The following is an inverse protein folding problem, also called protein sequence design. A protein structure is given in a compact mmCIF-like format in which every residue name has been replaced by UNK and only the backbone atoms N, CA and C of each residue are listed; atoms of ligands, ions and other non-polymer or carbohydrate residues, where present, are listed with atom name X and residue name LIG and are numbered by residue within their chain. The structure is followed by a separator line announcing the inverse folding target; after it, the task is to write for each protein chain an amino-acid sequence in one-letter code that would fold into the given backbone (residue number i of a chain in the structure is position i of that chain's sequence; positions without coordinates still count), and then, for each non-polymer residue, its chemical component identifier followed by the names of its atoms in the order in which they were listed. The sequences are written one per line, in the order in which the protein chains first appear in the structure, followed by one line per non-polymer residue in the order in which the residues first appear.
data_IF_418556537971
#
_entry.id   IF_418556537971
#
_cell.length_a   1.000
_cell.length_b   1.000
_cell.length_c   1.000
_cell.angle_alpha   90.00
_cell.angle_beta   90.00
_cell.angle_gamma   90.00
#
_symmetry.space_group_name_H-M   'P 1'
#
loop_
_entity.id
_entity.type
_entity.pdbx_description
1 polymer ?
#
# COMPACT_ATOMS: atom_id res chain seq x y z
N UNK A 1 1.88 22.69 -22.48
CA UNK A 1 2.43 21.66 -21.25
C UNK A 1 1.76 21.55 -20.71
N UNK A 2 0.86 20.05 -20.28
CA UNK A 2 -0.41 20.03 -19.15
C UNK A 2 0.71 19.63 -17.47
N UNK A 3 -0.67 19.77 -16.74
CA UNK A 3 -0.31 20.16 -15.35
C UNK A 3 0.22 18.72 -14.82
N UNK A 4 -0.32 17.31 -15.20
CA UNK A 4 1.00 16.21 -14.88
C UNK A 4 1.91 16.19 -15.37
N UNK A 5 3.00 15.73 -14.92
CA UNK A 5 4.76 14.91 -15.24
C UNK A 5 3.85 14.12 -16.57
N UNK A 6 4.98 13.73 -17.98
CA UNK A 6 5.02 12.80 -18.66
C UNK A 6 4.79 11.64 -18.35
N UNK A 7 5.49 11.33 -17.01
CA UNK A 7 5.85 10.23 -16.31
C UNK A 7 4.27 9.64 -15.74
N UNK A 8 3.53 10.80 -15.17
CA UNK A 8 2.28 10.48 -14.14
C UNK A 8 1.04 10.01 -15.91
N UNK A 9 1.46 10.95 -16.65
CA UNK A 9 0.43 10.12 -17.50
C UNK A 9 0.52 9.24 -18.30
N UNK A 10 2.26 8.35 -18.74
CA UNK A 10 2.72 7.32 -19.02
C UNK A 10 2.10 6.56 -17.68
N UNK A 11 1.76 6.80 -16.77
CA UNK A 11 1.87 5.19 -15.79
C UNK A 11 -0.02 5.15 -15.09
N UNK A 12 -0.21 5.99 -15.84
CA UNK A 12 -2.08 5.92 -16.18
C UNK A 12 -2.39 5.43 -17.93
N UNK A 13 -1.98 5.55 -18.82
CA UNK A 13 -1.76 4.53 -19.86
C UNK A 13 -2.04 5.73 -21.13
N UNK A 14 -1.60 7.55 -20.58
CA UNK A 14 -1.71 8.42 -21.31
C UNK A 14 -0.69 8.71 -22.07
N UNK A 15 -0.63 9.56 -23.41
CA UNK A 15 0.34 10.23 -24.26
C UNK A 15 -0.10 11.39 -24.35
N UNK A 16 0.85 12.38 -23.93
CA UNK A 16 0.26 13.64 -24.82
C UNK A 16 0.78 13.86 -25.85
N UNK A 17 -0.22 14.95 -26.19
CA UNK A 17 -0.58 15.27 -27.87
C UNK A 17 0.46 15.72 -28.34
N UNK A 18 1.39 16.89 -27.51
CA UNK A 18 2.61 17.71 -27.80
C UNK A 18 1.60 19.36 -27.99
N UNK A 19 0.12 19.20 -28.18
CA UNK A 19 -0.39 20.84 -28.41
C UNK A 19 -1.20 20.62 -27.25
N UNK A 20 -0.41 21.28 -26.15
CA UNK A 20 -1.50 22.20 -24.58
C UNK A 20 -1.15 21.01 -24.04
N UNK A 21 -2.58 20.67 -23.40
CA UNK A 21 -2.45 19.80 -22.37
C UNK A 21 -3.28 18.40 -22.47
N UNK A 22 -3.78 18.39 -23.74
CA UNK A 22 -4.42 16.86 -24.19
C UNK A 22 -3.39 15.58 -23.84
N UNK A 23 -3.83 14.87 -23.45
CA UNK A 23 -3.93 13.68 -23.29
C UNK A 23 -4.65 12.35 -23.49
N UNK A 24 -3.97 11.25 -24.49
CA UNK A 24 -4.46 10.50 -25.11
C UNK A 24 -4.20 8.78 -24.83
N UNK A 25 -4.77 8.05 -24.59
CA UNK A 25 -4.20 6.49 -24.42
C UNK A 25 -4.50 6.26 -26.13
N UNK A 26 -3.08 5.20 -26.29
CA UNK A 26 -3.03 4.17 -27.38
C UNK A 26 -4.07 3.12 -27.51
N UNK A 27 -4.77 3.07 -26.39
CA UNK A 27 -5.20 1.66 -26.47
C UNK A 27 -6.93 1.91 -26.99
N UNK A 28 -7.67 2.92 -25.72
CA UNK A 28 -8.85 2.78 -26.33
C UNK A 28 -8.97 4.55 -26.79
N UNK A 29 -8.50 4.81 -27.01
CA UNK A 29 -8.09 6.27 -27.94
C UNK A 29 -9.22 6.86 -27.13
N UNK A 30 -9.15 6.99 -25.32
CA UNK A 30 -9.52 8.46 -24.74
C UNK A 30 -8.82 9.31 -24.61
N UNK A 31 -9.41 10.22 -25.19
CA UNK A 31 -8.50 12.19 -25.64
C UNK A 31 -9.89 12.74 -23.86
N UNK A 32 -8.56 13.05 -23.11
CA UNK A 32 -8.85 13.82 -22.15
C UNK A 32 -8.20 15.60 -22.60
N UNK A 33 -8.73 16.79 -22.23
CA UNK A 33 -7.69 17.83 -21.78
C UNK A 33 -8.10 18.67 -21.01
N UNK A 34 -7.69 19.87 -20.65
CA UNK A 34 -7.96 20.85 -19.51
C UNK A 34 -8.03 20.29 -17.97
N UNK A 35 -6.54 19.36 -17.82
CA UNK A 35 -6.41 18.79 -16.97
C UNK A 35 -5.91 19.67 -15.60
N UNK A 36 -6.55 19.58 -14.63
CA UNK A 36 -6.24 19.99 -13.41
C UNK A 36 -5.26 19.24 -12.63
N UNK A 37 -4.93 19.77 -11.65
CA UNK A 37 -3.84 19.15 -10.38
C UNK A 37 -4.90 18.06 -9.43
N UNK A 38 -6.12 18.23 -9.21
CA UNK A 38 -6.68 17.54 -8.54
C UNK A 38 -7.09 16.18 -9.35
N UNK A 39 -7.56 16.18 -10.58
CA UNK A 39 -7.72 15.08 -11.43
C UNK A 39 -6.30 13.96 -11.27
N UNK A 40 -6.78 12.78 -10.97
CA UNK A 40 -5.89 11.88 -11.35
C UNK A 40 -6.19 10.99 -12.66
N UNK A 41 -5.37 10.90 -13.34
CA UNK A 41 -5.10 10.30 -14.69
C UNK A 41 -5.85 9.18 -14.79
N UNK A 42 -5.47 8.30 -14.10
CA UNK A 42 -5.56 6.78 -13.84
C UNK A 42 -7.33 6.62 -13.28
N UNK A 43 -7.93 7.59 -12.06
CA UNK A 43 -9.37 7.39 -12.17
C UNK A 43 -10.23 7.54 -13.59
N UNK A 44 -9.58 9.11 -14.01
CA UNK A 44 -9.96 9.35 -15.27
C UNK A 44 -9.80 8.48 -16.37
N UNK A 45 -9.33 7.65 -16.43
CA UNK A 45 -9.34 6.70 -17.81
C UNK A 45 -10.31 5.51 -17.31
N UNK A 46 -10.41 4.82 -15.77
CA UNK A 46 -10.78 3.98 -15.61
C UNK A 46 -12.51 4.13 -15.67
N UNK A 47 -12.70 5.32 -15.55
CA UNK A 47 -13.54 6.14 -15.15
C UNK A 47 -14.49 6.06 -16.56
N UNK A 48 -13.99 6.72 -17.51
CA UNK A 48 -14.16 7.18 -18.89
C UNK A 48 -13.99 6.34 -19.89
N UNK A 49 -13.19 4.72 -20.03
CA UNK A 49 -12.87 3.64 -20.45
C UNK A 49 -12.72 2.66 -19.32
N UNK A 50 -13.46 1.91 -19.27
CA UNK A 50 -13.68 0.85 -18.20
C UNK A 50 -12.97 -0.55 -19.19
N UNK A 51 -13.51 -0.48 -20.36
CA UNK A 51 -13.13 -1.74 -20.90
C UNK A 51 -11.72 -1.32 -21.73
N UNK A 52 -11.14 -0.15 -21.31
CA UNK A 52 -9.88 -0.62 -22.04
C UNK A 52 -8.82 -1.45 -21.47
N UNK A 53 -8.34 -2.14 -22.50
CA UNK A 53 -7.02 -3.12 -21.93
C UNK A 53 -5.83 -2.82 -21.14
N UNK A 54 -5.29 -1.46 -20.90
CA UNK A 54 -4.60 -1.11 -19.94
C UNK A 54 -5.52 -1.08 -18.48
N UNK A 55 -7.01 -0.51 -18.44
CA UNK A 55 -7.12 -0.43 -16.71
C UNK A 55 -7.98 -1.98 -16.92
N UNK A 56 -8.36 -2.73 -17.75
CA UNK A 56 -8.68 -4.26 -17.07
C UNK A 56 -7.54 -5.13 -16.67
N UNK A 57 -5.93 -4.55 -17.26
CA UNK A 57 -5.08 -5.27 -16.80
C UNK A 57 -4.41 -4.82 -16.00
N UNK A 58 -4.51 -3.77 -15.57
CA UNK A 58 -4.74 -3.41 -13.82
C UNK A 58 -5.88 -4.07 -12.74
N UNK A 59 -7.01 -3.66 -13.27
CA UNK A 59 -8.18 -4.35 -12.77
C UNK A 59 -8.55 -5.50 -13.88
N UNK A 60 -8.51 -6.51 -13.27
CA UNK A 60 -8.90 -8.02 -14.12
C UNK A 60 -10.47 -7.79 -13.35
N UNK A 61 -11.39 -8.53 -14.43
CA UNK A 61 -12.25 -8.84 -13.85
C UNK A 61 -12.74 -9.76 -13.35
N UNK A 62 -13.38 -10.03 -11.81
CA UNK A 62 -13.59 -11.51 -11.42
C UNK A 62 -14.37 -11.52 -12.53
N UNK A 63 -13.97 -12.66 -13.30
CA UNK A 63 -14.59 -13.72 -14.41
C UNK A 63 -15.97 -13.92 -13.83
N UNK A 64 -16.66 -13.24 -15.29
CA UNK A 64 -17.97 -13.64 -15.57
C UNK A 64 -18.34 -14.18 -16.36
N UNK A 65 -18.34 -15.60 -16.35
CA UNK A 65 -19.09 -16.13 -17.83
C UNK A 65 -20.71 -16.58 -16.85
N UNK A 66 -21.24 -15.80 -18.03
CA UNK A 66 -22.81 -16.14 -18.50
C UNK A 66 -23.55 -14.80 -18.00
N UNK A 67 -23.77 -14.46 -19.59
CA UNK A 67 -25.32 -13.68 -20.02
C UNK A 67 -26.45 -12.92 -18.53
N UNK A 68 -26.17 -11.65 -19.48
CA UNK A 68 -27.63 -10.67 -18.85
C UNK A 68 -28.91 -11.47 -18.97
N UNK A 69 -29.77 -10.96 -17.95
CA UNK A 69 -30.54 -9.56 -18.16
C UNK A 69 -31.18 -8.84 -17.52
N UNK A 70 -31.52 -8.03 -18.45
CA UNK A 70 -31.78 -7.17 -17.33
C UNK A 70 -32.87 -6.82 -16.71
N UNK A 71 -33.03 -6.01 -15.03
CA UNK A 71 -34.16 -5.30 -14.81
C UNK A 71 -34.05 -3.89 -14.01
N UNK A 72 -34.33 -2.97 -14.56
CA UNK A 72 -34.40 -1.93 -14.16
C UNK A 72 -35.11 -1.56 -12.56
N UNK A 73 -34.17 -0.78 -11.85
CA UNK A 73 -34.86 0.12 -11.22
C UNK A 73 -34.14 1.54 -10.58
N UNK A 74 -34.70 2.83 -10.98
CA UNK A 74 -34.65 4.11 -10.47
C UNK A 74 -34.59 4.35 -9.22
N UNK A 75 -33.30 5.03 -8.36
CA UNK A 75 -33.13 6.09 -7.80
C UNK A 75 -34.33 5.92 -6.29
N UNK A 76 -33.37 6.21 -4.67
CA UNK A 76 -33.79 6.77 -3.68
C UNK A 76 -32.37 7.81 -2.86
N UNK A 77 -32.26 8.97 -3.13
CA UNK A 77 -31.50 9.21 -2.18
C UNK A 77 -32.02 9.06 -0.95
N UNK A 78 -31.55 8.63 0.56
CA UNK A 78 -31.78 9.47 1.75
C UNK A 78 -31.20 9.13 2.79
N UNK A 79 -31.32 10.73 2.93
CA UNK A 79 -29.97 10.87 4.31
C UNK A 79 -30.29 10.11 5.69
N UNK A 80 -29.78 9.13 6.25
CA UNK A 80 -30.40 9.64 8.01
C UNK A 80 -29.31 8.53 8.76
N UNK A 81 -28.74 9.07 9.63
CA UNK A 81 -28.07 8.70 10.63
C UNK A 81 -28.24 7.13 11.30
N UNK A 82 -27.04 6.62 12.00
CA UNK A 82 -27.28 5.96 13.23
C UNK A 82 -26.49 4.30 12.80
N UNK A 83 -25.94 4.00 13.75
CA UNK A 83 -24.95 2.66 13.69
C UNK A 83 -25.40 1.55 13.95
N UNK A 84 -24.59 0.58 13.21
CA UNK A 84 -23.74 -0.84 13.73
C UNK A 84 -23.34 -1.71 13.03
N UNK A 85 -21.54 -1.75 13.24
CA UNK A 85 -21.04 -2.58 12.06
C UNK A 85 -21.37 -3.93 12.31
N UNK A 86 -22.09 -3.96 11.21
CA UNK A 86 -21.69 -5.80 11.40
C UNK A 86 -20.94 -6.30 10.09
N UNK A 87 -19.91 -7.67 10.65
CA UNK A 87 -18.95 -8.41 10.56
C UNK A 87 -19.30 -9.13 8.84
N UNK A 88 -18.50 -8.43 8.12
CA UNK A 88 -18.23 -8.88 7.12
C UNK A 88 -17.48 -10.10 6.63
N UNK A 89 -17.67 -11.31 6.23
CA UNK A 89 -16.83 -12.54 5.96
C UNK A 89 -15.92 -12.97 5.52
N UNK A 90 -14.68 -13.43 5.65
CA UNK A 90 -13.07 -13.71 4.95
C UNK A 90 -13.49 -14.89 3.85
N UNK A 91 -13.70 -14.47 2.88
CA UNK A 91 -13.33 -15.75 1.53
C UNK A 91 -11.90 -15.73 2.07
N UNK A 92 -11.10 -17.17 2.36
CA UNK A 92 -10.40 -17.77 2.38
C UNK A 92 -9.76 -18.33 0.48
N UNK A 93 -8.86 -17.38 0.52
CA UNK A 93 -7.84 -17.76 -1.00
C UNK A 93 -6.72 -18.90 -0.20
N UNK A 94 -6.59 -19.49 -1.01
CA UNK A 94 -5.77 -21.06 -0.69
C UNK A 94 -3.83 -20.44 -1.19
N UNK A 95 -3.18 -20.50 -0.78
CA UNK A 95 -2.16 -20.08 -0.09
C UNK A 95 -1.23 -20.82 -1.66
N UNK A 96 -0.86 -19.46 -2.35
CA UNK A 96 0.62 -19.72 -3.09
C UNK A 96 1.96 -19.95 -2.59
N UNK A 97 2.87 -21.00 -2.68
CA UNK A 97 4.06 -20.99 -1.62
C UNK A 97 5.05 -20.23 -1.87
N UNK A 98 4.94 -19.18 -2.58
CA UNK A 98 6.29 -17.94 -2.31
C UNK A 98 5.47 -16.64 -1.56
N UNK A 99 5.74 -15.91 -0.54
CA UNK A 99 5.64 -14.67 0.51
C UNK A 99 5.70 -13.69 -0.89
N UNK A 100 4.68 -12.82 -1.60
CA UNK A 100 4.95 -11.70 -2.45
C UNK A 100 6.05 -10.54 -1.70
N UNK A 101 7.59 -10.81 -2.42
CA UNK A 101 8.47 -9.69 -1.63
C UNK A 101 7.69 -8.54 -1.53
N UNK A 102 7.09 -7.47 -0.34
CA UNK A 102 6.51 -6.65 -0.91
C UNK A 102 7.44 -5.20 -1.10
N UNK A 103 7.71 -4.71 -2.31
CA UNK A 103 8.13 -3.80 -2.49
C UNK A 103 7.76 -2.36 -2.15
N UNK A 104 7.38 -1.97 -1.40
CA UNK A 104 7.03 -0.87 -0.68
C UNK A 104 7.64 0.17 -2.10
N UNK A 105 7.09 0.89 -2.72
CA UNK A 105 7.48 1.83 -3.86
C UNK A 105 8.20 3.66 -2.38
N UNK A 106 8.97 4.16 -3.39
CA UNK A 106 9.50 5.01 -2.60
C UNK A 106 8.11 6.34 -2.19
N UNK A 107 7.41 6.53 -3.20
CA UNK A 107 6.18 7.46 -3.32
C UNK A 107 5.34 6.95 -2.25
N UNK A 108 4.89 5.97 -1.88
CA UNK A 108 4.22 5.29 -0.64
C UNK A 108 5.12 5.43 0.58
N UNK A 109 6.26 5.37 0.55
CA UNK A 109 7.08 5.68 2.05
C UNK A 109 7.23 7.33 2.28
N UNK A 110 7.01 7.59 1.18
CA UNK A 110 7.43 9.51 1.83
C UNK A 110 6.09 10.14 1.88
N UNK A 111 5.22 9.27 1.68
CA UNK A 111 3.47 9.76 1.44
C UNK A 111 3.02 9.60 3.34
N UNK A 112 3.84 8.20 3.65
CA UNK A 112 3.75 7.66 4.99
C UNK A 112 3.66 8.94 6.24
N UNK A 113 5.44 9.10 5.66
CA UNK A 113 6.18 10.05 6.74
C UNK A 113 5.36 11.33 6.14
N UNK A 114 4.91 11.85 5.26
CA UNK A 114 4.47 13.10 5.31
C UNK A 114 2.76 13.07 6.30
N UNK A 115 1.99 12.34 6.26
CA UNK A 115 0.51 11.84 6.95
C UNK A 115 1.00 11.94 8.41
N UNK A 116 2.42 11.98 9.22
CA UNK A 116 2.46 12.29 10.69
C UNK A 116 3.25 13.64 10.73
N UNK A 117 3.01 14.39 9.71
CA UNK A 117 3.32 15.71 10.00
C UNK A 117 2.50 16.54 11.25
N UNK A 118 1.62 16.53 11.25
CA UNK A 118 0.98 16.66 12.63
C UNK A 118 0.78 15.73 13.64
N UNK A 119 1.33 14.71 13.96
CA UNK A 119 1.28 13.87 14.67
C UNK A 119 1.80 14.43 16.63
N UNK A 120 0.93 14.08 17.74
CA UNK A 120 0.70 14.94 18.73
C UNK A 120 2.20 14.81 19.08
N UNK A 121 3.14 15.46 19.11
CA UNK A 121 4.39 14.93 20.04
C UNK A 121 4.65 14.77 20.79
N UNK A 122 3.61 14.53 22.23
CA UNK A 122 3.18 14.41 23.61
C UNK A 122 2.75 12.38 23.64
N UNK A 123 2.31 11.81 22.32
CA UNK A 123 1.50 10.61 22.39
C UNK A 123 2.73 9.93 22.18
N UNK A 124 3.01 9.24 22.65
CA UNK A 124 4.17 7.62 22.65
C UNK A 124 2.85 6.55 21.78
N UNK A 125 3.02 5.80 21.01
CA UNK A 125 4.06 6.02 20.59
C UNK A 125 4.39 6.91 19.15
N UNK A 126 5.57 7.17 19.20
CA UNK A 126 6.41 8.20 18.54
C UNK A 126 6.00 8.03 17.07
N UNK A 127 6.10 9.21 15.91
CA UNK A 127 5.66 8.98 14.62
C UNK A 127 6.87 7.89 14.01
N UNK A 128 7.81 8.07 13.98
CA UNK A 128 8.93 7.73 14.10
C UNK A 128 8.36 5.54 14.01
N UNK A 129 8.34 5.40 15.43
CA UNK A 129 7.58 4.23 15.45
C UNK A 129 6.29 3.46 14.86
N UNK A 130 4.85 4.71 14.23
CA UNK A 130 3.96 3.92 13.93
C UNK A 130 4.67 4.12 11.76
N UNK A 131 5.51 4.86 11.38
CA UNK A 131 6.31 4.74 10.09
C UNK A 131 6.52 3.44 10.46
N UNK A 132 8.00 2.98 10.83
CA UNK A 132 7.87 1.95 10.72
C UNK A 132 7.13 0.65 10.72
N UNK A 133 6.17 0.58 11.81
CA UNK A 133 5.20 -0.77 11.82
C UNK A 133 4.17 -0.34 10.54
N UNK A 134 4.72 0.55 9.27
CA UNK A 134 3.52 0.39 8.29
C UNK A 134 2.47 1.35 8.29
N UNK A 135 2.11 1.95 9.43
CA UNK A 135 1.03 2.79 9.70
C UNK A 135 0.83 4.14 8.65
N UNK A 136 -0.06 5.13 8.78
CA UNK A 136 -0.48 6.18 8.24
C UNK A 136 -1.71 6.93 9.03
N UNK A 137 -0.78 7.97 9.27
CA UNK A 137 -1.94 8.70 10.81
C UNK A 137 -3.38 9.12 9.68
N UNK A 138 -4.27 9.26 10.27
CA UNK A 138 -5.70 9.17 9.55
C UNK A 138 -6.29 10.72 10.01
N UNK A 139 -5.03 11.54 10.66
CA UNK A 139 -5.73 12.86 10.89
C UNK A 139 -6.87 13.29 11.79
N UNK A 140 -7.53 11.99 12.66
CA UNK A 140 -8.05 12.23 13.43
C UNK A 140 -7.64 11.44 15.35
N UNK A 141 -7.11 12.68 15.96
CA UNK A 141 -7.31 12.19 17.28
C UNK A 141 -5.37 11.36 17.00
N UNK A 142 -5.26 9.87 17.69
CA UNK A 142 -4.39 8.99 17.66
C UNK A 142 -4.03 7.77 16.45
N UNK A 143 -5.65 8.00 15.50
CA UNK A 143 -5.58 6.80 15.31
C UNK A 143 -5.11 7.22 13.15
N UNK A 144 -4.53 5.27 13.74
CA UNK A 144 -3.53 5.38 12.59
C UNK A 144 -4.56 4.25 11.44
N UNK A 145 -3.71 3.90 10.26
CA UNK A 145 -4.65 2.98 9.35
C UNK A 145 -3.43 2.28 8.56
N UNK A 146 -3.19 1.03 8.31
CA UNK A 146 -2.28 0.25 7.64
C UNK A 146 -3.26 -0.16 6.06
N UNK A 147 -2.49 0.73 5.47
CA UNK A 147 -2.73 0.57 3.69
C UNK A 147 -2.98 -1.19 3.04
N UNK A 148 -2.52 -2.02 3.36
CA UNK A 148 -1.86 -3.32 3.17
C UNK A 148 -2.77 -4.41 3.66
N UNK A 149 -3.74 -4.09 4.85
CA UNK A 149 -4.60 -4.78 5.47
C UNK A 149 -6.04 -4.12 6.27
N UNK A 150 -5.81 -3.00 5.70
CA UNK A 150 -6.78 -2.35 6.42
C UNK A 150 -6.90 -2.11 8.01
N UNK A 151 -6.35 -2.72 8.72
CA UNK A 151 -6.54 -2.17 9.90
C UNK A 151 -6.40 -0.97 10.20
N UNK A 152 -7.52 -0.40 11.43
CA UNK A 152 -7.44 1.21 12.17
C UNK A 152 -7.08 0.19 13.26
N UNK A 153 -6.23 1.58 13.92
CA UNK A 153 -5.63 1.37 15.76
C UNK A 153 -5.86 2.43 15.74
N UNK A 154 -5.81 2.85 17.25
CA UNK A 154 -6.13 4.42 17.84
C UNK A 154 -6.33 3.44 19.74
N UNK A 155 -6.22 5.39 20.40
CA UNK A 155 -5.87 4.67 21.91
C UNK A 155 -4.75 4.24 22.43
N UNK A 156 -3.61 4.59 21.75
CA UNK A 156 -2.28 4.53 21.81
C UNK A 156 -2.17 4.44 23.51
N UNK A 157 -1.36 3.57 23.97
CA UNK A 157 -1.11 3.61 25.68
C UNK A 157 0.16 3.85 26.08
N UNK A 158 1.09 5.38 25.98
CA UNK A 158 2.52 5.79 25.98
C UNK A 158 3.44 4.80 27.06
N UNK A 159 4.30 4.27 25.99
CA UNK A 159 5.45 3.59 26.38
C UNK A 159 5.07 1.82 26.80
N UNK A 160 4.20 2.00 26.93
CA UNK A 160 3.65 0.22 26.70
C UNK A 160 3.36 -0.43 25.61
N UNK A 161 2.79 0.28 24.56
CA UNK A 161 2.48 -0.11 23.37
C UNK A 161 3.62 -0.07 22.20
N UNK A 162 3.62 -0.87 21.75
CA UNK A 162 4.68 -0.95 20.39
C UNK A 162 3.68 -1.41 19.09
N UNK A 163 4.00 -0.41 18.04
CA UNK A 163 3.31 -0.25 17.16
C UNK A 163 3.05 -1.73 16.14
N UNK A 164 4.50 -2.28 16.12
CA UNK A 164 4.93 -3.09 15.22
C UNK A 164 4.63 -4.64 15.17
N UNK A 165 4.50 -4.54 17.24
CA UNK A 165 3.99 -5.50 17.66
C UNK A 165 2.59 -5.87 17.81
N UNK A 166 1.98 -4.87 18.13
CA UNK A 166 0.16 -4.76 17.93
C UNK A 166 -0.46 -5.14 16.51
N UNK A 167 0.58 -4.96 15.36
CA UNK A 167 0.30 -4.73 14.05
C UNK A 167 0.51 -6.23 13.52
N UNK A 168 1.73 -6.83 14.23
CA UNK A 168 1.37 -8.55 14.09
C UNK A 168 0.53 -9.23 14.85
N UNK A 169 -0.11 -8.72 15.66
CA UNK A 169 -1.27 -9.53 16.99
C UNK A 169 -2.15 -9.39 16.14
N UNK A 170 -2.61 -7.76 15.77
CA UNK A 170 -4.14 -7.68 15.20
C UNK A 170 -4.38 -8.37 13.75
N UNK A 171 -3.01 -8.28 12.81
CA UNK A 171 -3.31 -8.72 11.83
C UNK A 171 -1.80 -9.55 11.03
N UNK A 172 -1.55 -11.04 11.40
CA UNK A 172 -0.30 -11.30 11.19
C UNK A 172 0.16 -12.38 9.92
N UNK A 173 -1.35 -12.15 8.86
CA UNK A 173 -1.03 -12.27 7.67
C UNK A 173 -1.03 -11.05 6.76
N UNK A 174 -0.87 -9.52 7.48
CA UNK A 174 -0.71 -8.31 6.55
C UNK A 174 0.64 -8.56 6.20
N UNK A 175 0.75 -7.97 4.53
CA UNK A 175 1.55 -8.54 3.48
C UNK A 175 2.78 -7.45 4.30
N UNK A 176 2.57 -6.70 4.96
CA UNK A 176 3.46 -5.13 5.67
C UNK A 176 4.31 -6.10 6.50
N UNK A 177 3.26 -7.04 7.71
CA UNK A 177 3.57 -7.26 8.74
C UNK A 177 4.97 -8.45 8.43
N UNK A 178 4.47 -9.65 7.00
CA UNK A 178 5.14 -10.75 6.60
C UNK A 178 6.03 -9.92 6.09
N UNK A 179 6.39 -9.15 5.56
CA UNK A 179 7.68 -8.01 4.88
C UNK A 179 8.48 -7.57 5.97
N UNK A 180 8.13 -7.21 7.26
CA UNK A 180 9.12 -7.01 8.60
C UNK A 180 9.72 -8.05 8.70
N UNK A 181 8.73 -9.05 9.23
CA UNK A 181 9.61 -10.36 9.78
C UNK A 181 10.51 -10.99 9.07
N UNK A 182 10.19 -11.16 7.43
CA UNK A 182 11.12 -11.45 6.48
C UNK A 182 12.69 -10.69 6.48
N UNK A 183 12.30 -9.13 6.59
CA UNK A 183 13.35 -8.66 6.55
C UNK A 183 14.38 -8.58 8.12
N UNK A 184 13.91 -8.89 9.17
CA UNK A 184 14.15 -9.72 10.36
C UNK A 184 15.08 -10.81 10.76
N UNK A 185 14.28 -11.55 10.09
CA UNK A 185 14.86 -12.97 9.42
C UNK A 185 16.20 -13.02 9.04
N UNK A 186 16.13 -12.35 7.63
CA UNK A 186 17.40 -11.67 6.95
C UNK A 186 18.62 -11.58 7.71
N UNK A 187 18.37 -10.75 8.73
CA UNK A 187 19.49 -9.52 9.14
C UNK A 187 20.01 -10.47 10.24
N UNK A 188 18.98 -11.29 10.88
CA UNK A 188 19.83 -12.52 12.28
C UNK A 188 20.84 -13.11 11.16
N UNK A 189 20.52 -13.87 10.23
CA UNK A 189 21.15 -14.53 9.52
C UNK A 189 22.89 -13.92 9.23
N UNK A 190 22.80 -12.45 8.79
CA UNK A 190 24.06 -11.95 8.43
C UNK A 190 24.67 -11.63 9.59
N UNK A 191 23.83 -11.52 10.84
CA UNK A 191 25.18 -11.53 12.14
C UNK A 191 25.40 -12.79 13.01
N UNK A 192 25.06 -14.04 12.66
CA UNK A 192 25.32 -15.61 12.51
C UNK A 192 26.68 -15.28 12.35
N UNK A 193 26.51 -15.29 10.48
CA UNK A 193 27.79 -15.35 9.71
C UNK A 193 29.50 -15.26 10.28
N UNK A 194 29.17 -13.73 11.05
CA UNK A 194 30.42 -12.85 11.06
C UNK A 194 31.11 -13.16 12.49
N UNK A 195 30.24 -14.40 13.36
CA UNK A 195 31.14 -14.54 14.30
C UNK A 195 31.85 -16.52 14.08
N UNK A 196 31.67 -17.06 13.35
CA UNK A 196 32.03 -18.05 12.80
C UNK A 196 33.82 -17.93 11.67
N UNK A 197 33.69 -16.52 11.60
CA UNK A 197 34.94 -16.22 10.97
C UNK A 197 36.16 -16.06 11.83
N UNK A 198 35.24 -15.57 12.87
CA UNK A 198 36.46 -15.17 14.51
C UNK A 198 37.00 -15.99 15.00
N UNK A 199 36.56 -17.72 15.43
CA UNK A 199 36.99 -18.25 15.73
C UNK A 199 37.75 -19.30 15.22
N UNK A 200 37.74 -19.54 13.79
CA UNK A 200 38.83 -19.86 12.82
C UNK A 200 40.62 -19.46 12.20
N UNK A 201 40.15 -18.50 13.10
CA UNK A 201 41.82 -17.74 12.70
C UNK A 201 42.79 -17.75 14.20
N UNK A 202 42.35 -18.09 15.28
CA UNK A 202 43.29 -18.38 15.87
C UNK A 202 43.71 -19.86 16.86
N UNK A 203 43.36 -20.39 15.92
CA UNK A 203 43.84 -22.00 15.78
C UNK A 203 44.86 -22.87 15.31
N UNK A 204 45.79 -21.96 14.62
CA UNK A 204 46.95 -22.72 13.91
C UNK A 204 48.00 -21.67 13.88
N UNK A 205 48.83 -22.01 15.29
CA UNK A 205 50.66 -21.54 15.32
C UNK A 205 50.91 -22.03 16.69
N UNK A 206 51.29 -23.02 16.34
CA UNK A 206 52.08 -23.62 17.58
C UNK A 206 53.38 -24.33 16.97
N UNK A 207 54.71 -23.46 16.78
CA UNK A 207 55.88 -23.92 16.08
C UNK A 207 56.67 -25.16 16.31
N UNK A 208 56.57 -26.46 15.37
CA UNK A 208 58.22 -26.94 15.59
C UNK A 208 59.28 -26.31 14.82
N UNK A 209 60.38 -26.04 16.10
CA UNK A 209 61.94 -26.23 16.43
C UNK A 209 62.39 -25.78 17.34
#
# INVERSE_FOLDING_TARGET
MGVHSTTNMMAAGFSYTGCGDTAYCNLCKLEVSDWTTDMNPFYIHAQRSPECKFVRSIFPDPITSGSAPSNAFTTILAYSDDEKATKRHKIEIAQTSCPPRLIEVDIVKRARKRAFSNWPHRISPSSAQMIEAGFFNCNVGDRVICLYCNIICQQWTPNTDNPVEIHKILSPKCPYVLAILDRQQLSAIRVMNDQFTRDNLTGTMNVDT
#
